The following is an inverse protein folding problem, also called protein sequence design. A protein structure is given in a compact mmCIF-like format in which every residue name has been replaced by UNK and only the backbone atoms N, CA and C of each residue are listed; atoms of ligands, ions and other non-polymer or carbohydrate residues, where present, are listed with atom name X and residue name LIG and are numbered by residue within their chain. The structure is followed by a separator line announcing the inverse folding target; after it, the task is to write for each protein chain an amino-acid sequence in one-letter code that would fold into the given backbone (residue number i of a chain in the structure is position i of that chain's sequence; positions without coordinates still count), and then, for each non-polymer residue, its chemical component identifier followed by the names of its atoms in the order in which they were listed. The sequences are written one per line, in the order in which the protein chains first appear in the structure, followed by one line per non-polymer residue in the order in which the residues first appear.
data_IF_365260752824
#
_entry.id   IF_365260752824
#
_cell.length_a   1.000
_cell.length_b   1.000
_cell.length_c   1.000
_cell.angle_alpha   90.00
_cell.angle_beta   90.00
_cell.angle_gamma   90.00
#
_symmetry.space_group_name_H-M   'P 1'
#
loop_
_entity.id
_entity.type
_entity.pdbx_description
1 polymer ?
#
# COMPACT_ATOMS: atom_id res chain seq x y z
N UNK A 1 -14.64 7.10 -12.45
CA UNK A 1 -13.11 6.90 -12.52
C UNK A 1 -12.90 7.70 -11.96
N UNK A 2 -12.25 8.06 -11.16
CA UNK A 2 -11.58 9.29 -10.17
C UNK A 2 -10.75 10.02 -11.20
N UNK A 3 -11.26 11.29 -11.04
CA UNK A 3 -10.12 12.24 -11.93
C UNK A 3 -8.76 12.16 -11.18
N UNK A 4 -7.29 12.13 -11.52
CA UNK A 4 -6.62 12.02 -10.86
C UNK A 4 -5.05 12.40 -11.62
N UNK A 5 -4.20 13.57 -10.57
CA UNK A 5 -3.50 13.95 -11.43
C UNK A 5 -2.02 13.88 -11.01
N UNK A 6 -0.93 13.64 -11.52
CA UNK A 6 0.24 13.35 -10.95
C UNK A 6 0.95 15.08 -11.36
N UNK A 7 1.28 15.55 -10.83
CA UNK A 7 2.00 17.04 -11.26
C UNK A 7 0.96 17.87 -11.81
N UNK A 8 -0.27 17.99 -11.78
CA UNK A 8 -0.91 18.63 -12.39
C UNK A 8 -1.31 17.78 -13.83
N UNK A 9 -0.38 17.41 -14.00
CA UNK A 9 -0.52 16.32 -15.32
C UNK A 9 -1.62 15.06 -15.23
N UNK A 10 -3.29 15.29 -15.53
CA UNK A 10 -4.10 13.87 -15.61
C UNK A 10 -3.24 12.64 -16.17
N UNK A 11 -3.82 11.35 -15.39
CA UNK A 11 -3.24 10.38 -15.64
C UNK A 11 -4.33 9.28 -15.62
N UNK A 12 -4.26 8.37 -16.20
CA UNK A 12 -5.44 7.31 -16.17
C UNK A 12 -4.77 6.03 -15.36
N UNK A 13 -5.96 5.36 -14.45
CA UNK A 13 -5.79 4.47 -13.34
C UNK A 13 -6.19 3.54 -14.28
N UNK A 14 -5.80 2.14 -14.18
CA UNK A 14 -6.24 0.93 -14.27
C UNK A 14 -7.27 0.36 -13.65
N UNK A 15 -8.07 -0.39 -13.89
CA UNK A 15 -8.88 -1.27 -13.14
C UNK A 15 -10.17 -0.42 -12.69
N UNK A 16 -11.01 -0.80 -11.83
CA UNK A 16 -12.25 0.09 -11.33
C UNK A 16 -11.92 0.57 -9.85
N UNK A 17 -12.56 1.73 -9.75
CA UNK A 17 -12.39 2.03 -8.02
C UNK A 17 -13.55 1.18 -7.06
N UNK A 18 -13.35 1.11 -6.31
CA UNK A 18 -13.53 0.14 -5.26
C UNK A 18 -14.42 1.09 -3.96
N UNK A 19 -15.92 0.92 -4.02
CA UNK A 19 -16.31 2.10 -3.48
C UNK A 19 -16.44 1.10 -1.46
N UNK A 20 -17.27 1.91 -0.78
CA UNK A 20 -17.66 2.09 0.38
C UNK A 20 -19.58 0.46 0.67
N UNK A 21 -18.99 -0.14 1.03
CA UNK A 21 -20.22 -1.50 0.85
C UNK A 21 -19.30 -2.30 0.14
N UNK A 22 -18.24 -2.38 -0.66
CA UNK A 22 -18.37 -3.17 -1.94
C UNK A 22 -16.89 -4.74 -0.92
N UNK A 23 -16.98 -5.92 -1.43
CA UNK A 23 -16.46 -6.37 -0.75
C UNK A 23 -14.55 -6.31 -1.27
N UNK A 24 -13.75 -6.13 -0.56
CA UNK A 24 -12.23 -5.88 -0.85
C UNK A 24 -11.68 -6.77 -1.92
N UNK A 25 -10.80 -6.59 -2.61
CA UNK A 25 -10.44 -7.35 -3.41
C UNK A 25 -9.70 -8.60 -2.99
N UNK A 26 -9.44 -9.97 -3.28
CA UNK A 26 -8.21 -10.51 -2.89
C UNK A 26 -7.20 -10.06 -3.55
N UNK A 27 -6.09 -10.30 -2.93
CA UNK A 27 -4.56 -10.13 -3.07
C UNK A 27 -3.44 -10.91 -2.88
N UNK A 28 -2.76 -11.05 -3.77
CA UNK A 28 -1.11 -11.64 -3.35
C UNK A 28 -0.24 -10.28 -3.56
N UNK A 29 0.37 -9.69 -2.18
CA UNK A 29 1.50 -9.54 -2.43
C UNK A 29 2.72 -9.57 -1.93
N UNK A 30 3.81 -9.12 -2.04
CA UNK A 30 5.29 -9.49 -1.61
C UNK A 30 5.89 -8.46 0.04
N UNK A 31 5.94 -9.48 0.91
CA UNK A 31 6.75 -8.90 2.40
C UNK A 31 8.00 -8.34 1.96
N UNK A 32 8.78 -7.84 2.55
CA UNK A 32 10.12 -7.14 3.48
C UNK A 32 10.86 -8.54 2.98
N UNK A 33 10.48 -9.39 3.74
CA UNK A 33 11.38 -10.94 3.66
C UNK A 33 11.08 -11.91 2.53
N UNK A 34 10.33 -11.43 1.01
CA UNK A 34 10.01 -12.31 0.17
C UNK A 34 9.14 -13.57 0.25
N UNK A 35 8.33 -13.52 1.29
CA UNK A 35 6.89 -14.25 1.45
C UNK A 35 5.99 -13.87 1.09
N UNK A 36 5.39 -14.55 0.18
CA UNK A 36 3.53 -14.02 -0.21
C UNK A 36 2.89 -13.20 1.20
N UNK A 37 1.97 -12.61 1.07
CA UNK A 37 0.65 -11.90 2.06
C UNK A 37 -0.54 -11.85 1.18
N UNK A 38 -1.32 -12.42 1.80
CA UNK A 38 -2.58 -12.24 1.15
C UNK A 38 -3.61 -11.05 2.12
N UNK A 39 -4.91 -11.18 1.60
CA UNK A 39 -5.97 -10.26 2.33
C UNK A 39 -6.34 -11.42 3.09
N UNK A 40 -6.42 -13.06 3.57
CA UNK A 40 -6.64 -13.55 4.38
C UNK A 40 -6.00 -13.47 5.34
N UNK A 41 -4.41 -13.02 5.60
CA UNK A 41 -3.72 -13.22 6.60
C UNK A 41 -3.64 -12.22 7.64
N UNK A 42 -4.43 -11.46 7.69
CA UNK A 42 -5.09 -10.19 8.36
C UNK A 42 -6.36 -10.30 8.22
N UNK A 43 -7.05 -11.43 8.62
CA UNK A 43 -8.51 -11.72 8.73
C UNK A 43 -9.00 -11.26 10.24
N UNK A 44 -9.51 -11.28 10.40
CA UNK A 44 -10.79 -11.07 12.06
C UNK A 44 -10.28 -9.30 12.55
N UNK A 45 -9.35 -8.58 11.37
CA UNK A 45 -8.76 -7.19 12.65
C UNK A 45 -9.29 -6.03 11.14
N UNK A 46 -9.73 -5.06 11.50
CA UNK A 46 -9.82 -3.83 10.66
C UNK A 46 -8.51 -3.38 9.87
N UNK A 47 -8.52 -3.34 8.80
CA UNK A 47 -7.39 -3.03 7.83
C UNK A 47 -7.06 -1.75 7.39
N UNK A 48 -6.57 -0.58 7.60
CA UNK A 48 -6.31 0.17 6.52
C UNK A 48 -5.19 -0.17 5.58
N UNK A 49 -5.58 -0.13 4.11
CA UNK A 49 -4.34 -0.30 2.77
C UNK A 49 -4.37 1.19 3.06
N UNK A 50 -2.99 1.93 2.57
CA UNK A 50 -2.62 2.81 1.83
C UNK A 50 -1.57 2.94 1.10
N UNK A 51 -1.97 2.72 -0.18
CA UNK A 51 -1.27 2.71 -1.20
C UNK A 51 -0.29 3.61 -1.70
N UNK A 52 0.97 3.96 -1.80
CA UNK A 52 1.44 4.94 -2.44
C UNK A 52 2.55 4.94 -3.61
N UNK A 53 2.73 5.46 -4.65
CA UNK A 53 3.55 5.00 -5.68
C UNK A 53 5.14 5.03 -5.15
N UNK A 54 5.63 5.60 -4.59
CA UNK A 54 6.94 4.76 -4.31
C UNK A 54 7.08 5.64 -2.24
N UNK A 55 8.10 4.80 -1.66
CA UNK A 55 8.34 5.31 -0.41
C UNK A 55 9.45 6.36 -0.43
N UNK A 56 10.62 6.15 -1.59
CA UNK A 56 11.54 6.84 -2.05
C UNK A 56 11.29 8.50 -2.15
N UNK A 57 9.86 8.79 -2.16
CA UNK A 57 9.98 10.24 -2.47
C UNK A 57 9.04 10.83 -1.11
N UNK A 58 9.33 12.30 -1.04
CA UNK A 58 9.26 12.91 0.19
C UNK A 58 7.74 12.83 0.68
N UNK A 59 6.95 12.93 0.20
CA UNK A 59 5.01 12.91 0.67
C UNK A 59 5.38 11.66 1.50
N UNK A 60 5.34 10.48 0.18
CA UNK A 60 5.15 9.08 0.68
C UNK A 60 5.89 8.68 1.78
N UNK A 61 6.92 8.73 2.13
CA UNK A 61 7.67 9.01 3.10
C UNK A 61 6.72 9.72 4.49
N UNK A 62 6.54 10.78 4.72
CA UNK A 62 5.90 11.50 5.56
C UNK A 62 4.18 10.92 5.90
N UNK A 63 3.86 10.46 4.90
CA UNK A 63 2.35 9.81 5.10
C UNK A 63 2.82 8.41 5.74
N UNK A 64 3.51 7.75 5.09
CA UNK A 64 3.77 6.32 5.81
C UNK A 64 4.41 6.52 7.21
N UNK A 65 5.40 7.13 7.64
CA UNK A 65 5.72 7.61 8.71
C UNK A 65 4.49 8.24 9.94
N UNK A 66 3.65 8.66 9.12
CA UNK A 66 2.65 9.29 9.97
C UNK A 66 1.77 8.30 9.97
N UNK A 67 1.53 7.62 9.85
CA UNK A 67 0.80 6.11 9.64
C UNK A 67 1.18 5.22 10.88
N UNK A 68 2.37 5.17 10.96
CA UNK A 68 3.55 4.55 11.77
C UNK A 68 2.66 5.09 13.18
N UNK A 69 3.02 6.33 13.05
CA UNK A 69 3.15 7.09 14.86
C UNK A 69 1.49 6.90 15.30
N UNK A 70 0.41 6.99 14.44
CA UNK A 70 -1.40 6.67 14.46
C UNK A 70 -1.11 5.41 14.76
N UNK A 71 -0.55 4.12 14.05
CA UNK A 71 -0.91 2.85 14.27
C UNK A 71 -1.06 2.78 15.90
N UNK A 72 0.57 3.13 16.72
CA UNK A 72 0.91 2.39 17.75
C UNK A 72 -0.92 3.01 18.99
N UNK A 73 -1.51 4.04 18.55
CA UNK A 73 -3.06 4.03 19.43
C UNK A 73 -4.10 3.14 18.85
N UNK A 74 -4.31 2.26 18.16
CA UNK A 74 -4.77 1.40 17.34
C UNK A 74 -5.17 0.17 18.03
N UNK A 75 -6.39 -0.17 18.29
CA UNK A 75 -6.30 -1.36 18.80
C UNK A 75 -7.14 -2.45 17.29
N UNK A 76 -6.74 -3.84 17.28
CA UNK A 76 -7.05 -4.60 16.18
C UNK A 76 -7.09 -4.27 14.94
N UNK A 77 -6.48 -2.91 14.77
CA UNK A 77 -5.92 -2.52 13.38
C UNK A 77 -4.66 -3.10 12.97
N UNK A 78 -4.32 -3.23 11.19
CA UNK A 78 -3.59 -3.20 10.96
C UNK A 78 -3.34 -2.75 9.36
N UNK A 79 -2.06 -2.16 9.57
CA UNK A 79 -1.83 -0.97 8.24
C UNK A 79 -0.98 -1.65 7.60
N UNK A 80 -1.38 -1.64 6.06
CA UNK A 80 -0.80 -1.97 5.40
C UNK A 80 -0.30 -1.30 4.38
N UNK A 81 1.16 -0.63 4.01
CA UNK A 81 1.57 -0.09 2.70
C UNK A 81 1.89 -0.59 1.75
N UNK A 82 0.79 -0.28 0.73
CA UNK A 82 1.32 -1.07 -0.77
C UNK A 82 2.10 0.12 -1.55
N UNK A 83 3.08 -0.13 -1.80
CA UNK A 83 3.72 0.26 -3.38
C UNK A 83 4.27 -0.69 -4.07
N UNK A 84 5.00 0.07 -5.39
CA UNK A 84 5.12 -1.45 -5.97
C UNK A 84 6.57 -1.13 -6.02
N UNK A 85 7.46 -0.44 -5.09
CA UNK A 85 8.55 -0.54 -4.71
C UNK A 85 9.23 -1.71 -4.62
N UNK A 86 10.44 -2.69 -4.67
CA UNK A 86 10.86 -3.61 -4.74
C UNK A 86 11.25 -4.05 -2.61
N UNK A 87 10.97 -5.22 -2.61
CA UNK A 87 11.02 -5.34 -1.11
C UNK A 87 12.08 -5.02 -0.40
N UNK A 88 13.29 -5.32 -1.43
CA UNK A 88 14.40 -4.85 -0.52
C UNK A 88 14.55 -3.32 -0.09
N UNK A 89 14.16 -2.38 -1.40
CA UNK A 89 13.62 -0.88 -1.04
C UNK A 89 12.81 -0.65 0.20
N UNK A 90 11.94 -1.27 0.29
CA UNK A 90 11.15 -0.99 1.57
C UNK A 90 11.71 -1.73 3.00
N UNK A 91 12.48 -2.71 2.72
CA UNK A 91 13.00 -3.01 4.00
C UNK A 91 14.59 -2.44 4.30
N UNK A 92 14.88 -2.02 3.10
CA UNK A 92 15.86 -0.38 3.84
C UNK A 92 15.46 0.55 4.10
N UNK A 93 14.74 0.91 3.94
CA UNK A 93 13.22 2.14 4.25
C UNK A 93 12.76 2.13 5.86
N UNK A 94 12.67 0.81 6.12
CA UNK A 94 11.72 0.35 7.73
C UNK A 94 12.86 0.45 8.49
N UNK A 95 14.20 -0.17 7.66
CA UNK A 95 15.11 -0.47 9.22
C UNK A 95 15.67 1.27 9.36
N UNK A 96 15.78 1.80 8.15
CA UNK A 96 16.59 3.49 8.34
C UNK A 96 15.06 4.74 9.31
N UNK A 97 14.57 4.02 8.99
CA UNK A 97 12.81 5.06 9.53
C UNK A 97 12.74 4.13 10.87
N UNK A 98 12.66 3.09 10.97
CA UNK A 98 12.31 2.32 12.78
C UNK A 98 11.16 2.36 13.10
N UNK A 99 10.17 1.59 11.35
CA UNK A 99 8.83 1.59 11.04
C UNK A 99 8.40 0.05 11.57
N UNK A 100 8.20 0.24 12.87
CA UNK A 100 7.21 -1.25 13.29
C UNK A 100 5.80 -1.68 13.53
N UNK A 101 4.94 -0.43 13.09
CA UNK A 101 3.60 -0.33 13.25
C UNK A 101 2.58 -0.52 12.21
N UNK A 102 3.64 -0.30 11.23
CA UNK A 102 2.88 -0.55 9.54
C UNK A 102 3.71 -1.71 8.92
N UNK A 103 2.59 -2.62 7.88
CA UNK A 103 3.49 -4.13 6.91
C UNK A 103 3.59 -2.82 6.03
N UNK A 104 5.14 -3.07 5.42
CA UNK A 104 5.13 -2.52 3.75
C UNK A 104 5.02 -3.58 3.03
N UNK A 105 4.45 -3.67 2.20
CA UNK A 105 4.18 -4.78 1.22
C UNK A 105 4.48 -4.60 -0.23
N UNK A 106 4.70 -4.83 -1.42
CA UNK A 106 5.38 -4.88 -2.60
C UNK A 106 4.51 -5.38 -3.18
N UNK A 107 3.91 -4.91 -4.34
CA UNK A 107 2.75 -5.10 -5.63
C UNK A 107 3.61 -5.50 -6.87
N UNK A 108 5.33 -5.17 -6.61
CA UNK A 108 6.09 -4.64 -8.57
C UNK A 108 5.87 -5.93 -9.40
N UNK A 109 5.70 -7.47 -8.65
CA UNK A 109 5.99 -8.80 -9.11
C UNK A 109 5.02 -8.60 -11.09
N UNK A 110 3.30 -8.03 -10.29
CA UNK A 110 2.53 -8.02 -11.15
C UNK A 110 1.75 -6.90 -11.47
N UNK A 111 1.64 -5.84 -10.47
CA UNK A 111 0.86 -4.87 -10.09
C UNK A 111 -0.28 -5.00 -10.10
N UNK A 112 -0.97 -6.36 -9.74
CA UNK A 112 -2.17 -7.01 -9.98
C UNK A 112 -3.13 -6.24 -8.52
N UNK A 113 -2.95 -6.34 -7.65
CA UNK A 113 -3.51 -5.42 -6.59
C UNK A 113 -3.55 -4.03 -6.99
N UNK A 114 -2.75 -3.61 -7.82
CA UNK A 114 -2.94 -1.88 -8.22
C UNK A 114 -4.11 -1.84 -8.88
N UNK A 115 -4.14 -2.70 -9.96
CA UNK A 115 -5.32 -2.84 -10.87
C UNK A 115 -6.48 -3.58 -10.40
N UNK A 116 -6.34 -4.28 -9.71
CA UNK A 116 -7.83 -4.72 -8.62
C UNK A 116 -8.45 -3.74 -7.38
N UNK A 117 -7.28 -2.90 -7.21
CA UNK A 117 -8.07 -1.75 -6.53
C UNK A 117 -8.52 -0.32 -7.45
N UNK A 118 -7.80 -0.77 -8.86
CA UNK A 118 -8.44 1.07 -9.16
C UNK A 118 -7.43 1.94 -9.25
N UNK A 119 -6.09 1.92 -8.42
CA UNK A 119 -4.98 2.60 -8.05
C UNK A 119 -3.50 2.68 -8.96
N UNK A 120 -3.67 1.55 -9.88
CA UNK A 120 -2.47 1.97 -10.75
C UNK A 120 -2.44 2.73 -11.81
N UNK A 121 -1.54 3.53 -11.66
CA UNK A 121 -1.65 4.61 -12.68
C UNK A 121 -0.72 3.79 -14.06
N UNK A 122 -1.93 4.07 -14.99
CA UNK A 122 -1.90 3.55 -16.50
C UNK A 122 -0.68 4.46 -17.15
N UNK A 123 0.81 4.12 -17.66
CA UNK A 123 1.63 4.36 -18.41
C UNK A 123 1.49 4.47 -19.55
#
# INVERSE_FOLDING_TARGET
MPNVTLKGNPVTLKGSEVKVGDSAPDFTLQSNALADVTLADSAGKTRIIATVPSLDTPTCHAETKRFNEEAAGLNDVEVLVVSTDLPFGQKRWCGAEGVDKVSCLSDHRKAAFGEAYGVLING
#
